data_IF_279305697908
#
_entry.id   IF_279305697908
#
_cell.length_a   1.000
_cell.length_b   1.000
_cell.length_c   1.000
_cell.angle_alpha   90.00
_cell.angle_beta   90.00
_cell.angle_gamma   90.00
#
_symmetry.space_group_name_H-M   'P 1'
#
loop_
_entity.id
_entity.type
_entity.pdbx_description
1 polymer ?
#
# COMPACT_ATOMS: atom_id res chain seq x y z
N UNK A 1 -10.24 18.20 19.89
CA UNK A 1 -9.22 18.72 19.15
C UNK A 1 -7.51 17.56 19.41
N UNK A 2 -7.48 16.36 20.53
CA UNK A 2 -6.53 15.25 20.42
C UNK A 2 -7.43 14.35 19.63
N UNK A 3 -8.65 13.80 19.78
CA UNK A 3 -9.13 12.70 18.78
C UNK A 3 -9.26 13.06 17.32
N UNK A 4 -9.07 14.49 17.08
CA UNK A 4 -8.76 13.80 15.46
C UNK A 4 -7.30 13.88 15.04
N UNK A 5 -6.47 14.30 15.71
CA UNK A 5 -4.79 14.11 15.58
C UNK A 5 -4.65 12.60 14.81
N UNK A 6 -5.04 11.91 16.44
CA UNK A 6 -4.90 10.52 16.53
C UNK A 6 -5.62 9.68 15.25
N UNK A 7 -6.85 10.30 15.19
CA UNK A 7 -7.89 9.92 14.07
C UNK A 7 -7.13 9.98 12.24
N UNK A 8 -6.20 11.31 12.14
CA UNK A 8 -5.98 11.71 11.17
C UNK A 8 -4.44 10.49 10.95
N UNK A 9 -3.73 10.23 12.16
CA UNK A 9 -2.73 9.79 12.07
C UNK A 9 -2.88 8.14 11.49
N UNK A 10 -3.80 7.72 12.33
CA UNK A 10 -4.16 6.21 11.49
C UNK A 10 -4.65 6.00 10.47
N UNK A 11 -5.40 7.11 9.60
CA UNK A 11 -5.91 6.79 8.61
C UNK A 11 -4.77 7.14 7.80
N UNK A 12 -3.86 8.48 7.72
CA UNK A 12 -3.18 8.46 6.68
C UNK A 12 -1.72 7.73 6.61
N UNK A 13 -1.47 7.02 8.18
CA UNK A 13 -0.88 5.93 8.29
C UNK A 13 -1.52 4.74 7.62
N UNK A 14 -2.29 3.87 7.79
CA UNK A 14 -2.67 2.86 7.02
C UNK A 14 -2.91 3.52 5.30
N UNK A 15 -3.29 4.76 4.58
CA UNK A 15 -3.33 5.41 3.55
C UNK A 15 -1.59 4.81 3.13
N UNK A 16 -0.88 5.11 3.61
CA UNK A 16 0.61 5.01 3.43
C UNK A 16 1.07 3.54 2.95
N UNK A 17 0.63 2.71 4.26
CA UNK A 17 0.86 1.30 4.22
C UNK A 17 0.06 0.39 3.13
N UNK A 18 -0.93 0.96 2.54
CA UNK A 18 -1.57 0.10 1.30
C UNK A 18 -0.87 0.87 0.34
N UNK A 19 -0.30 2.31 0.08
CA UNK A 19 0.11 2.64 -0.75
C UNK A 19 1.81 2.00 -1.06
N UNK A 20 2.40 1.62 0.01
CA UNK A 20 3.77 0.92 -0.01
C UNK A 20 3.27 -0.78 -0.54
N UNK A 21 2.77 -0.74 0.00
CA UNK A 21 1.96 -2.82 -0.08
C UNK A 21 2.14 -2.55 -1.46
N UNK A 22 0.63 -2.04 -2.23
CA UNK A 22 0.10 -2.01 -3.85
C UNK A 22 1.83 -2.02 -4.69
N UNK A 23 2.38 -1.04 -4.41
CA UNK A 23 3.82 -0.37 -4.89
C UNK A 23 4.38 -1.86 -5.14
N UNK A 24 5.09 -2.18 -3.76
CA UNK A 24 6.00 -3.88 -3.72
C UNK A 24 5.11 -4.68 -4.36
N UNK A 25 3.80 -5.22 -4.15
CA UNK A 25 2.93 -5.88 -4.78
C UNK A 25 3.28 -5.90 -6.47
N UNK A 26 3.08 -4.59 -6.40
CA UNK A 26 2.99 -4.85 -7.87
C UNK A 26 4.12 -4.78 -8.85
N UNK A 27 5.45 -4.61 -8.19
CA UNK A 27 6.95 -4.60 -8.37
C UNK A 27 7.27 -6.01 -8.41
N UNK A 28 6.74 -6.39 -7.44
CA UNK A 28 7.51 -8.30 -7.23
C UNK A 28 7.03 -8.95 -7.96
N UNK A 29 5.50 -8.86 -8.61
CA UNK A 29 4.57 -9.36 -9.50
C UNK A 29 4.74 -9.03 -11.18
N UNK A 30 5.70 -8.35 -11.35
CA UNK A 30 5.63 -7.52 -12.59
C UNK A 30 4.33 -7.22 -13.43
N UNK A 31 3.47 -6.95 -12.01
CA UNK A 31 2.17 -6.25 -12.76
C UNK A 31 1.39 -7.06 -12.43
N UNK A 32 1.79 -8.40 -11.81
CA UNK A 32 0.60 -9.34 -11.61
C UNK A 32 -0.67 -9.52 -10.80
N UNK A 33 -0.33 -8.68 -9.63
CA UNK A 33 -0.93 -8.53 -8.45
C UNK A 33 -0.98 -7.60 -7.93
N UNK A 34 -2.12 -6.70 -7.82
CA UNK A 34 -2.34 -5.54 -6.98
C UNK A 34 -3.28 -5.49 -5.70
N UNK A 35 -2.97 -4.39 -4.89
CA UNK A 35 -4.01 -4.83 -3.79
C UNK A 35 -5.39 -4.50 -4.19
N UNK A 36 -6.06 -4.19 -5.41
CA UNK A 36 -7.39 -4.03 -5.78
C UNK A 36 -7.45 -5.97 -6.24
N UNK A 37 -6.34 -6.34 -6.45
CA UNK A 37 -6.87 -7.77 -6.80
C UNK A 37 -7.25 -9.01 -5.91
N UNK A 38 -6.22 -8.29 -4.83
CA UNK A 38 -5.59 -9.36 -4.02
C UNK A 38 -7.09 -9.30 -2.98
N UNK A 39 -7.96 -7.69 -2.66
CA UNK A 39 -9.08 -7.29 -2.17
C UNK A 39 -9.76 -8.28 -2.94
N UNK A 40 -10.41 -7.99 -4.07
CA UNK A 40 -11.27 -9.07 -4.69
C UNK A 40 -11.14 -10.78 -4.58
N UNK A 41 -9.61 -10.93 -4.29
CA UNK A 41 -10.36 -12.67 -3.97
C UNK A 41 -10.78 -12.05 -2.57
N UNK A 42 -10.14 -11.64 -1.53
CA UNK A 42 -10.49 -11.80 -0.44
C UNK A 42 -12.37 -11.49 -0.04
N UNK A 43 -12.65 -10.79 -0.54
CA UNK A 43 -13.97 -10.73 -0.70
C UNK A 43 -14.82 -11.85 -1.07
N UNK A 44 -14.22 -12.49 -1.96
CA UNK A 44 -14.76 -14.15 -2.61
C UNK A 44 -14.57 -15.03 -1.59
N UNK A 45 -12.98 -14.98 -1.25
CA UNK A 45 -13.00 -16.54 -0.15
C UNK A 45 -13.49 -16.37 1.36
N UNK A 46 -13.29 -14.96 1.72
CA UNK A 46 -13.40 -15.06 3.05
C UNK A 46 -14.67 -13.87 3.91
N UNK A 47 -15.04 -13.09 2.75
CA UNK A 47 -16.15 -12.20 3.94
C UNK A 47 -17.39 -12.49 3.61
N UNK A 48 -17.33 -13.95 3.81
CA UNK A 48 -19.08 -14.74 4.20
C UNK A 48 -19.91 -14.64 5.46
N UNK A 49 -18.86 -13.85 6.18
CA UNK A 49 -19.15 -14.08 7.68
C UNK A 49 -18.59 -12.58 8.34
N UNK A 50 -20.00 -11.69 8.49
CA UNK A 50 -19.77 -10.53 8.81
C UNK A 50 -18.90 -10.03 10.22
N UNK A 51 -17.71 -11.44 10.56
CA UNK A 51 -16.78 -11.07 11.62
C UNK A 51 -15.67 -9.88 11.66
N UNK A 52 -15.62 -9.41 12.76
CA UNK A 52 -14.32 -8.24 12.64
C UNK A 52 -13.02 -8.84 12.20
N UNK A 53 -12.10 -8.39 11.52
CA UNK A 53 -10.72 -9.10 11.35
C UNK A 53 -10.18 -7.94 12.03
N UNK A 54 -9.18 -8.72 13.14
CA UNK A 54 -7.77 -8.10 13.56
C UNK A 54 -6.89 -7.65 12.12
N UNK A 55 -6.30 -6.41 12.88
CA UNK A 55 -5.69 -5.76 11.83
C UNK A 55 -4.46 -6.87 11.24
N UNK A 56 -3.90 -7.45 12.26
CA UNK A 56 -2.61 -7.92 11.64
C UNK A 56 -3.32 -10.16 10.84
N UNK A 57 -4.35 -10.10 11.31
CA UNK A 57 -5.10 -11.21 10.60
C UNK A 57 -5.58 -11.05 8.88
N UNK A 58 -5.71 -9.85 8.80
CA UNK A 58 -6.52 -9.37 7.74
C UNK A 58 -5.08 -8.90 6.79
N UNK A 59 -3.78 -8.44 7.25
CA UNK A 59 -2.50 -8.08 6.69
C UNK A 59 -1.66 -9.57 6.46
N UNK A 60 -1.93 -10.58 7.62
CA UNK A 60 -1.78 -12.22 7.08
C UNK A 60 -2.01 -12.60 5.41
N UNK A 61 -3.56 -12.14 5.66
CA UNK A 61 -4.26 -13.00 4.66
C UNK A 61 -4.06 -12.27 3.66
N UNK A 62 -3.71 -10.64 2.95
CA UNK A 62 -3.36 -10.13 2.21
C UNK A 62 -2.24 -10.66 1.32
N UNK A 63 -1.20 -11.28 2.32
CA UNK A 63 0.27 -11.71 1.93
C UNK A 63 0.69 -12.97 1.55
N UNK A 64 -0.86 -13.81 2.26
CA UNK A 64 -0.94 -15.15 1.87
C UNK A 64 -1.75 -15.40 0.53
N UNK A 65 -2.75 -14.31 0.12
CA UNK A 65 -3.35 -14.30 -0.99
C UNK A 65 -2.51 -13.64 -2.13
N UNK A 66 -1.39 -12.84 -2.27
CA UNK A 66 -0.69 -12.26 -2.75
C UNK A 66 0.91 -13.12 -3.04
N UNK A 67 0.82 -14.17 -2.37
CA UNK A 67 2.02 -15.10 -2.21
C UNK A 67 3.03 -14.08 -1.85
N UNK A 68 3.44 -12.87 -1.26
CA UNK A 68 4.54 -12.35 -0.97
C UNK A 68 4.36 -11.56 0.30
N UNK A 69 5.58 -11.60 0.95
CA UNK A 69 5.96 -11.17 2.53
C UNK A 69 6.30 -9.76 2.24
N UNK A 70 4.83 -8.82 2.34
CA UNK A 70 4.89 -7.44 2.10
C UNK A 70 3.87 -6.86 3.15
N UNK A 71 2.83 -7.12 3.62
CA UNK A 71 2.10 -6.21 4.63
C UNK A 71 2.12 -6.97 6.17
N UNK A 72 2.78 -7.99 6.25
CA UNK A 72 3.23 -8.24 7.95
C UNK A 72 4.62 -7.34 8.39
N UNK A 73 5.43 -7.51 7.68
CA UNK A 73 6.58 -6.62 7.69
C UNK A 73 6.49 -5.21 7.99
N UNK A 74 5.22 -4.72 7.12
CA UNK A 74 4.65 -3.32 7.21
C UNK A 74 3.81 -3.08 8.66
N UNK A 75 3.48 -4.16 8.92
CA UNK A 75 2.33 -4.43 9.94
C UNK A 75 3.64 -4.19 11.18
N UNK A 76 4.46 -4.52 11.39
CA UNK A 76 5.04 -5.06 13.03
C UNK A 76 6.20 -3.69 12.37
N UNK A 77 6.47 -2.96 11.57
CA UNK A 77 7.32 -1.37 11.13
C UNK A 77 6.22 -0.66 11.55
N UNK A 78 5.20 -0.52 11.31
CA UNK A 78 4.22 0.91 11.26
C UNK A 78 2.98 1.18 12.13
N UNK A 79 2.26 -0.64 12.15
CA UNK A 79 0.82 -0.56 13.25
C UNK A 79 1.27 -0.32 14.19
N UNK A 80 2.27 -1.07 14.45
CA UNK A 80 2.72 -1.35 16.16
C UNK A 80 3.44 -0.24 16.85
N UNK A 81 4.09 1.51 15.73
CA UNK A 81 5.26 2.15 15.88
C UNK A 81 4.52 3.10 15.78
N UNK A 82 4.73 4.19 16.68
CA UNK A 82 4.19 6.10 16.37
C UNK A 82 4.49 6.53 14.97
N UNK A 83 5.57 5.88 14.71
CA UNK A 83 6.13 6.41 13.12
C UNK A 83 5.39 6.54 12.27
N UNK A 84 5.79 7.53 11.27
CA UNK A 84 4.70 7.63 10.21
C UNK A 84 5.42 6.83 8.77
N UNK A 85 4.55 5.96 8.28
CA UNK A 85 6.03 4.94 7.16
C UNK A 85 6.30 6.10 6.00
N UNK A 86 7.65 5.56 6.03
CA UNK A 86 8.90 6.18 4.73
C UNK A 86 8.03 6.10 3.59
N UNK A 87 7.92 6.75 3.12
CA UNK A 87 7.30 6.66 1.22
C UNK A 87 8.65 7.16 0.30
N UNK A 88 9.55 7.54 0.45
CA UNK A 88 10.77 7.88 -0.32
C UNK A 88 11.51 6.53 -1.44
N UNK A 89 11.45 5.71 -0.47
CA UNK A 89 11.52 4.25 -2.08
C UNK A 89 10.02 4.49 -2.79
N UNK A 90 9.22 4.38 -2.28
CA UNK A 90 7.93 4.46 -3.20
C UNK A 90 7.60 5.67 -4.29
N UNK A 91 7.89 6.76 -3.94
CA UNK A 91 7.94 7.39 -4.65
C UNK A 91 8.76 7.90 -5.46
N UNK A 92 10.07 7.04 -5.48
CA UNK A 92 11.23 6.75 -6.64
C UNK A 92 10.20 5.96 -7.40
N UNK A 93 10.10 4.91 -6.99
CA UNK A 93 9.46 3.66 -8.15
C UNK A 93 8.37 4.34 -8.49
N UNK A 94 7.41 5.32 -8.00
CA UNK A 94 6.17 6.31 -8.90
C UNK A 94 6.98 6.97 -9.75
N UNK A 95 8.11 7.41 -10.19
CA UNK A 95 9.33 8.61 -10.63
C UNK A 95 8.69 9.98 -10.32
N UNK A 96 8.03 10.31 -8.62
CA UNK A 96 8.19 11.54 -8.49
C UNK A 96 9.72 12.25 -7.97
N UNK A 97 10.28 13.27 -8.58
CA UNK A 97 11.45 13.71 -8.72
C UNK A 97 11.05 15.22 -8.13
N UNK A 98 12.27 15.69 -7.53
CA UNK A 98 12.12 16.90 -7.45
C UNK A 98 12.80 17.65 -8.49
N UNK A 99 12.35 18.69 -9.23
CA UNK A 99 12.93 19.94 -10.10
C UNK A 99 13.23 21.14 -9.51
N UNK A 100 14.16 21.55 -9.14
CA UNK A 100 13.76 22.83 -7.93
C UNK A 100 12.99 22.91 -6.85
N UNK A 101 12.15 23.76 -7.33
CA UNK A 101 11.18 23.89 -6.51
C UNK A 101 10.18 23.59 -6.61
N UNK A 102 9.84 22.60 -7.47
CA UNK A 102 8.75 21.51 -7.94
C UNK A 102 8.87 20.18 -7.64
N UNK A 103 7.58 19.33 -7.28
CA UNK A 103 7.52 18.21 -7.82
C UNK A 103 7.25 17.81 -9.17
N UNK A 104 7.81 16.90 -9.86
CA UNK A 104 7.64 16.36 -11.57
C UNK A 104 7.08 15.04 -11.25
N UNK A 105 6.57 14.28 -12.43
CA UNK A 105 6.89 13.01 -12.69
C UNK A 105 7.93 12.73 -13.94
N UNK A 106 8.79 12.13 -13.46
CA UNK A 106 9.58 11.22 -14.10
C UNK A 106 8.61 10.92 -15.64
N UNK A 107 9.50 11.13 -16.86
CA UNK A 107 8.91 10.16 -18.12
C UNK A 107 10.00 8.62 -18.25
N UNK A 108 9.89 8.00 -17.27
CA UNK A 108 10.92 7.12 -16.88
C UNK A 108 9.47 5.55 -17.00
N UNK A 109 9.40 5.24 -18.30
CA UNK A 109 8.77 4.08 -18.51
C UNK A 109 8.12 3.29 -17.69
N UNK A 110 8.83 2.69 -16.94
CA UNK A 110 8.46 1.50 -15.12
C UNK A 110 7.81 2.72 -14.79
N UNK A 111 8.06 4.06 -14.12
CA UNK A 111 7.08 4.75 -13.52
C UNK A 111 5.90 5.13 -14.55
N UNK A 112 5.83 5.55 -15.51
CA UNK A 112 4.60 5.69 -16.05
C UNK A 112 3.45 4.46 -16.20
N UNK A 113 4.25 3.31 -16.44
CA UNK A 113 3.43 2.63 -16.36
C UNK A 113 2.65 1.94 -14.94
N UNK A 114 3.67 1.80 -14.17
CA UNK A 114 3.03 2.07 -12.46
C UNK A 114 2.26 2.82 -12.27
N UNK A 115 2.53 4.50 -12.08
CA UNK A 115 1.31 5.37 -11.96
C UNK A 115 0.13 4.79 -13.12
N UNK A 116 -0.08 4.42 -14.23
CA UNK A 116 -1.23 4.52 -15.20
C UNK A 116 -2.26 2.77 -14.69
N UNK A 117 -1.40 1.81 -14.20
CA UNK A 117 -1.71 0.79 -13.67
C UNK A 117 -2.79 0.62 -12.20
N UNK A 118 -1.74 2.29 -11.57
CA UNK A 118 -2.90 2.47 -10.06
C UNK A 118 -3.64 3.33 -10.27
N UNK A 119 -3.93 4.04 -10.91
CA UNK A 119 -5.17 4.66 -11.50
C UNK A 119 -5.94 4.34 -12.37
N UNK A 120 -6.17 2.74 -12.67
CA UNK A 120 -6.98 2.29 -13.62
C UNK A 120 -7.25 2.62 -15.53
N UNK A 121 -5.72 3.33 -15.59
CA UNK A 121 -6.07 4.10 -17.05
C UNK A 121 -5.03 3.17 -18.16
#
# INVERSE_FOLDING_TARGET
MMRQRQYMRVYWSGAAINLIGDVKLRRRSHGAISLDTVFEAISRCCMVSRRRWPARELMAKIDEIAGFDVFIPLYERYVIQPEFPDLDETYRHLGLIRVGGSLEFSDDPAAVQLRAAIMGR
#
